data_IF_815819103727
#
_entry.id   IF_815819103727
#
_cell.length_a   1.000
_cell.length_b   1.000
_cell.length_c   1.000
_cell.angle_alpha   90.00
_cell.angle_beta   90.00
_cell.angle_gamma   90.00
#
_symmetry.space_group_name_H-M   'P 1'
#
loop_
_entity.id
_entity.type
_entity.pdbx_description
1 polymer ?
#
# COMPACT_ATOMS: atom_id res chain seq x y z
N UNK A 1 38.27 -12.76 -3.43
CA UNK A 1 37.72 -11.45 -3.69
C UNK A 1 36.42 -11.81 -4.04
N UNK A 2 35.16 -12.56 -3.01
CA UNK A 2 34.27 -12.60 -1.96
C UNK A 2 32.90 -11.94 -2.44
N UNK A 3 32.47 -12.70 -3.04
CA UNK A 3 31.15 -13.41 -2.56
C UNK A 3 29.83 -12.26 -3.30
N UNK A 4 30.05 -12.42 -4.62
CA UNK A 4 28.60 -12.88 -5.84
C UNK A 4 28.21 -13.90 -5.51
N UNK A 5 27.26 -14.47 -4.25
CA UNK A 5 26.85 -15.29 -3.77
C UNK A 5 25.58 -14.78 -3.37
N UNK A 6 24.37 -14.85 -4.01
CA UNK A 6 23.04 -15.23 -3.44
C UNK A 6 21.99 -13.67 -3.45
N UNK A 7 22.71 -12.36 -3.76
CA UNK A 7 21.87 -11.17 -3.91
C UNK A 7 21.88 -10.11 -5.22
N UNK A 8 21.50 -10.93 -6.14
CA UNK A 8 21.23 -9.94 -7.64
C UNK A 8 19.86 -11.08 -7.74
N UNK A 9 19.14 -11.10 -6.53
CA UNK A 9 17.68 -11.38 -6.77
C UNK A 9 17.14 -9.90 -6.66
N UNK A 10 16.43 -9.43 -8.00
CA UNK A 10 15.06 -8.23 -7.91
C UNK A 10 14.85 -8.77 -6.59
N UNK A 11 14.98 -7.71 -5.83
CA UNK A 11 13.91 -7.88 -4.51
C UNK A 11 12.28 -7.09 -4.83
N UNK A 12 11.70 -8.22 -5.49
CA UNK A 12 10.11 -8.41 -6.04
C UNK A 12 9.60 -8.57 -4.54
N UNK A 13 10.10 -7.92 -3.86
CA UNK A 13 9.59 -8.10 -2.04
C UNK A 13 7.67 -7.64 -2.57
N UNK A 14 6.85 -8.68 -2.51
CA UNK A 14 5.74 -8.61 -2.71
C UNK A 14 4.83 -8.14 -1.46
N UNK A 15 5.34 -6.95 -0.77
CA UNK A 15 4.63 -6.37 0.19
C UNK A 15 2.91 -6.30 -0.40
N UNK A 16 2.74 -6.90 0.42
CA UNK A 16 0.78 -7.54 0.11
C UNK A 16 0.28 -6.25 0.43
N UNK A 17 -0.54 -5.40 -0.56
CA UNK A 17 -1.14 -4.57 -0.14
C UNK A 17 -3.08 -5.78 0.28
N UNK A 18 -2.71 -5.43 1.52
CA UNK A 18 -4.04 -6.25 2.60
C UNK A 18 -5.18 -5.93 2.36
N UNK A 19 -5.25 -4.79 2.21
CA UNK A 19 -6.89 -4.64 2.05
C UNK A 19 -6.94 -2.61 1.73
N UNK A 20 -7.76 -2.49 0.60
CA UNK A 20 -8.93 -1.12 0.53
C UNK A 20 -10.53 -1.31 0.98
N UNK A 21 -10.74 -1.02 2.39
CA UNK A 21 -12.16 -1.48 3.07
C UNK A 21 -13.07 -0.87 2.92
N UNK A 22 -14.09 -0.50 2.07
CA UNK A 22 -15.29 -0.04 1.48
C UNK A 22 -16.38 -0.69 2.47
N UNK A 23 -16.98 0.24 2.94
CA UNK A 23 -18.19 -0.14 3.78
C UNK A 23 -19.87 0.42 2.98
N UNK A 24 -20.05 -0.55 2.34
CA UNK A 24 -21.05 -0.09 1.48
C UNK A 24 -21.97 -1.88 0.69
N UNK A 25 -23.24 -2.10 2.06
CA UNK A 25 -23.62 -3.09 1.81
C UNK A 25 -25.39 -2.70 1.82
N UNK A 26 -25.43 -2.99 0.31
CA UNK A 26 -26.91 -2.78 0.37
C UNK A 26 -26.82 -3.24 -1.44
N UNK A 27 -27.39 -4.51 -1.16
CA UNK A 27 -28.06 -5.64 -1.74
C UNK A 27 -28.86 -5.24 -2.95
N UNK A 28 -29.12 -4.25 -3.89
CA UNK A 28 -29.71 -3.47 -4.79
C UNK A 28 -28.66 -4.31 -6.21
N UNK A 29 -29.88 -3.94 -7.32
CA UNK A 29 -28.89 -4.36 -8.99
C UNK A 29 -27.76 -3.23 -8.87
N UNK A 30 -26.48 -3.66 -9.88
CA UNK A 30 -25.44 -2.70 -9.32
C UNK A 30 -25.62 -1.30 -10.23
N UNK A 31 -26.64 -1.08 -10.19
CA UNK A 31 -26.53 0.44 -10.57
C UNK A 31 -26.91 1.64 -9.60
N UNK A 32 -26.48 1.25 -8.79
CA UNK A 32 -26.10 2.05 -7.33
C UNK A 32 -24.46 2.73 -7.44
N UNK A 33 -24.41 3.87 -7.57
CA UNK A 33 -22.98 4.54 -7.68
C UNK A 33 -22.45 4.11 -6.37
N UNK A 34 -21.27 3.72 -6.51
CA UNK A 34 -20.17 2.62 -5.56
C UNK A 34 -18.48 3.09 -5.80
N UNK A 35 -17.92 3.38 -4.88
CA UNK A 35 -16.45 3.93 -5.17
C UNK A 35 -15.90 2.66 -5.38
N UNK A 36 -14.45 2.72 -6.78
CA UNK A 36 -14.04 1.33 -6.81
C UNK A 36 -12.43 1.63 -6.79
N UNK A 37 -11.97 0.88 -5.49
CA UNK A 37 -11.12 1.34 -5.14
C UNK A 37 -9.30 0.42 -5.89
N UNK A 38 -8.41 1.00 -6.23
CA UNK A 38 -7.78 0.54 -6.84
C UNK A 38 -6.10 1.03 -6.38
N UNK A 39 -5.36 0.08 -5.78
CA UNK A 39 -4.02 0.75 -5.09
C UNK A 39 -2.63 0.19 -6.54
N UNK A 40 -1.78 0.67 -6.40
CA UNK A 40 -0.72 0.43 -6.95
C UNK A 40 0.46 0.45 -6.18
N UNK A 41 1.54 0.08 -6.19
CA UNK A 41 2.59 -0.14 -5.27
C UNK A 41 3.88 -0.28 -6.17
N UNK A 42 4.71 0.84 -6.13
CA UNK A 42 5.73 0.75 -6.79
C UNK A 42 7.13 1.71 -6.30
N UNK A 43 8.27 0.78 -6.90
CA UNK A 43 9.13 1.05 -5.88
C UNK A 43 10.54 1.30 -7.40
N UNK A 44 11.93 1.72 -6.72
CA UNK A 44 12.78 2.23 -7.48
C UNK A 44 13.63 1.06 -7.71
N UNK A 45 13.46 0.52 -8.81
CA UNK A 45 14.23 -1.06 -9.28
C UNK A 45 15.56 -1.00 -8.95
N UNK A 46 16.14 -0.47 -8.61
CA UNK A 46 17.93 -0.86 -7.69
C UNK A 46 17.73 -0.10 -6.61
N UNK A 47 17.86 -0.52 -5.28
CA UNK A 47 18.38 -0.18 -4.50
C UNK A 47 19.10 -1.07 -3.81
N UNK A 48 20.57 -0.08 -2.78
CA UNK A 48 21.41 -1.32 -2.30
C UNK A 48 20.87 -2.03 -0.72
N UNK A 49 21.27 -2.75 -0.45
CA UNK A 49 20.58 -3.85 0.70
C UNK A 49 21.88 -2.00 1.79
N UNK A 50 20.86 -2.18 2.98
CA UNK A 50 21.30 -0.75 4.06
C UNK A 50 20.91 0.82 3.40
N UNK A 51 20.72 0.79 2.09
CA UNK A 51 20.07 2.17 1.87
C UNK A 51 18.69 2.21 2.23
N UNK A 52 18.15 3.51 2.28
CA UNK A 52 16.51 3.45 2.04
C UNK A 52 15.96 3.41 1.03
N UNK A 53 14.96 2.55 0.76
CA UNK A 53 14.18 2.24 -0.72
C UNK A 53 12.58 2.91 -0.35
N UNK A 54 12.60 3.68 -1.27
CA UNK A 54 11.48 4.60 -1.65
C UNK A 54 10.27 3.80 -1.96
N UNK A 55 9.31 3.79 -1.61
CA UNK A 55 7.84 3.16 -2.05
C UNK A 55 6.66 4.49 -2.06
N UNK A 56 6.40 4.34 -3.91
CA UNK A 56 5.48 5.12 -4.12
C UNK A 56 3.98 4.36 -3.98
N UNK A 57 3.13 4.90 -3.48
CA UNK A 57 1.53 4.07 -3.18
C UNK A 57 0.74 5.10 -3.62
N UNK A 58 0.15 4.44 -4.80
CA UNK A 58 -0.94 5.24 -5.60
C UNK A 58 -2.02 4.38 -5.60
N UNK A 59 -3.02 5.59 -4.65
CA UNK A 59 -4.46 5.11 -4.65
C UNK A 59 -5.76 5.91 -5.39
N UNK A 60 -6.50 5.07 -6.16
CA UNK A 60 -7.20 5.61 -7.45
C UNK A 60 -8.35 5.16 -6.97
N UNK A 61 -9.56 5.94 -7.23
CA UNK A 61 -11.20 5.64 -6.72
C UNK A 61 -11.65 5.67 -8.28
N UNK A 62 -12.01 4.57 -9.02
CA UNK A 62 -12.30 4.88 -10.16
C UNK A 62 -14.33 4.26 -10.40
N UNK A 63 -14.64 4.82 -9.39
CA UNK A 63 -15.92 4.42 -9.07
C UNK A 63 -17.19 5.89 -9.05
N UNK A 64 -17.84 5.95 -9.30
CA UNK A 64 -18.61 6.72 -9.31
C UNK A 64 -19.17 7.68 -7.82
N UNK A 65 -18.65 7.31 -6.99
CA UNK A 65 -18.63 7.82 -5.26
C UNK A 65 -17.83 7.34 -4.89
N UNK A 66 -17.34 8.57 -4.36
CA UNK A 66 -16.40 8.81 -3.52
C UNK A 66 -16.26 7.77 -2.21
N UNK A 67 -15.03 7.69 -1.61
CA UNK A 67 -14.32 6.37 -1.04
C UNK A 67 -13.98 7.14 0.33
N UNK A 68 -14.98 6.93 1.26
CA UNK A 68 -14.34 7.46 2.43
C UNK A 68 -14.86 6.81 4.27
N UNK A 69 -14.16 6.15 5.22
CA UNK A 69 -12.51 6.32 4.79
C UNK A 69 -11.94 5.24 4.14
N UNK A 70 -10.74 6.27 3.63
CA UNK A 70 -10.23 4.38 2.76
C UNK A 70 -8.96 4.24 3.85
N UNK A 71 -8.61 3.18 4.02
CA UNK A 71 -7.35 2.51 4.72
C UNK A 71 -6.81 1.71 3.90
N UNK A 72 -5.36 1.99 3.84
CA UNK A 72 -4.41 1.13 2.70
C UNK A 72 -3.59 0.51 4.17
N UNK A 73 -3.37 -0.72 3.93
CA UNK A 73 -2.57 -1.77 4.51
C UNK A 73 -1.60 -2.58 4.29
N UNK A 74 -0.27 -2.39 4.10
CA UNK A 74 1.11 -2.22 3.81
C UNK A 74 1.83 -3.19 4.47
N UNK A 75 2.11 -4.68 4.41
CA UNK A 75 2.64 -5.50 5.08
C UNK A 75 3.96 -5.16 4.40
N UNK A 76 4.86 -5.09 5.27
CA UNK A 76 6.49 -5.13 5.08
C UNK A 76 6.58 -6.25 5.06
N UNK A 77 7.92 -6.80 3.76
CA UNK A 77 8.98 -8.00 4.17
C UNK A 77 9.79 -8.22 5.34
N UNK A 78 10.18 -9.23 5.73
CA UNK A 78 11.05 -9.62 6.61
C UNK A 78 12.20 -8.91 6.30
N UNK A 79 13.23 -8.03 7.10
CA UNK A 79 14.81 -7.36 6.54
C UNK A 79 14.21 -5.68 5.72
N UNK A 80 13.15 -5.19 6.22
CA UNK A 80 12.83 -4.13 5.73
C UNK A 80 12.64 -2.90 6.99
N UNK A 81 12.27 -2.21 7.54
CA UNK A 81 12.26 -1.36 7.95
C UNK A 81 11.37 -0.16 7.57
N UNK A 82 10.19 0.80 8.04
CA UNK A 82 9.66 1.71 7.59
C UNK A 82 10.43 3.14 8.40
N UNK A 83 10.44 4.08 7.69
CA UNK A 83 11.51 5.40 7.78
C UNK A 83 10.26 6.19 8.55
N UNK A 84 10.67 6.61 9.85
CA UNK A 84 9.29 7.57 10.67
C UNK A 84 9.47 8.45 9.85
N UNK A 85 8.23 9.59 9.64
CA UNK A 85 8.25 11.02 9.16
C UNK A 85 8.89 10.62 7.56
N UNK A 86 8.77 9.49 6.53
CA UNK A 86 8.87 9.68 5.47
C UNK A 86 7.39 9.23 4.63
N UNK A 87 6.29 9.31 5.29
CA UNK A 87 5.07 9.70 5.21
C UNK A 87 4.23 9.70 6.44
N UNK A 88 2.70 10.49 6.23
CA UNK A 88 1.71 10.36 6.72
C UNK A 88 0.84 8.87 7.87
N UNK A 89 1.48 8.01 7.01
CA UNK A 89 1.40 6.13 7.38
C UNK A 89 1.77 6.13 8.76
N UNK A 90 1.72 5.19 9.37
CA UNK A 90 2.24 5.16 10.88
C UNK A 90 2.46 3.30 10.64
N UNK A 91 3.42 2.83 11.32
CA UNK A 91 3.53 1.22 11.76
C UNK A 91 2.00 0.91 12.84
N UNK A 92 1.66 -0.43 12.35
CA UNK A 92 0.68 -0.96 13.71
C UNK A 92 1.59 -2.46 14.02
N UNK A 93 2.02 -2.11 15.14
CA UNK A 93 2.47 -3.11 15.27
C UNK A 93 1.76 -4.35 16.12
N UNK A 94 0.13 -4.35 16.11
CA UNK A 94 -0.66 -5.24 16.51
C UNK A 94 -0.20 -6.44 15.28
N UNK A 95 0.42 -6.61 14.11
CA UNK A 95 0.79 -7.89 13.74
C UNK A 95 2.29 -7.85 13.44
N UNK A 96 2.45 -9.53 13.80
CA UNK A 96 3.83 -10.03 13.94
C UNK A 96 4.86 -9.60 12.83
N UNK A 97 4.31 -9.33 11.73
CA UNK A 97 5.09 -8.68 10.89
C UNK A 97 4.92 -7.02 10.34
N UNK A 98 6.40 -6.43 10.26
CA UNK A 98 5.76 -4.84 10.55
C UNK A 98 4.93 -3.96 9.02
N UNK A 99 3.79 -3.36 9.91
CA UNK A 99 2.80 -3.49 8.99
C UNK A 99 2.38 -1.77 9.08
N UNK A 100 2.58 -0.81 7.83
CA UNK A 100 2.27 0.19 7.70
C UNK A 100 0.86 0.69 7.03
N UNK A 101 0.05 1.18 8.02
CA UNK A 101 -1.26 1.57 7.97
C UNK A 101 -1.42 3.50 7.70
N UNK A 102 -1.67 3.24 6.22
CA UNK A 102 -2.25 4.88 5.83
C UNK A 102 -3.86 5.41 5.45
N UNK A 103 -4.24 6.23 6.63
CA UNK A 103 -5.65 6.44 6.23
C UNK A 103 -5.83 7.63 5.84
N UNK A 104 -6.67 7.68 4.61
CA UNK A 104 -7.20 8.81 4.05
C UNK A 104 -8.80 8.89 4.62
N UNK A 105 -9.08 10.29 5.20
CA UNK A 105 -9.97 10.70 5.45
C UNK A 105 -11.48 10.62 4.54
N UNK A 106 -10.81 10.90 2.49
CA UNK A 106 -11.65 10.68 1.80
C UNK A 106 -10.96 10.90 0.81
N UNK A 107 -11.63 10.12 -0.35
CA UNK A 107 -10.68 9.77 -1.72
C UNK A 107 -12.21 10.24 -2.54
N UNK A 108 -12.16 11.26 -3.21
CA UNK A 108 -13.64 11.42 -4.40
C UNK A 108 -13.30 10.52 -5.24
N UNK A 109 -14.68 10.58 -6.10
CA UNK A 109 -14.62 9.79 -7.57
C UNK A 109 -13.41 10.22 -8.49
N UNK A 110 -13.17 9.17 -9.19
CA UNK A 110 -12.24 9.54 -10.07
C UNK A 110 -10.69 10.60 -9.12
N UNK A 111 -10.59 10.81 -8.20
CA UNK A 111 -9.11 11.08 -7.92
C UNK A 111 -8.39 9.69 -7.42
N UNK A 112 -6.93 10.39 -7.59
CA UNK A 112 -5.61 9.68 -7.47
C UNK A 112 -4.96 10.25 -5.96
#
# INVERSE_FOLDING_TARGET
>A
MNSCSAICMSMSIPSKIVAAKFAARLALPRRYPRADLSVVKQADRQVRAGTPLAYTLIVTNNGPSDASPVVVVDTLPAGTTFVEGSSECQIDSTYADPTVVCVYPSLAASAT
#
